data_IF_480292631866
#
_entry.id   IF_480292631866
#
_cell.length_a   1.000
_cell.length_b   1.000
_cell.length_c   1.000
_cell.angle_alpha   90.00
_cell.angle_beta   90.00
_cell.angle_gamma   90.00
#
_symmetry.space_group_name_H-M   'P 1'
#
loop_
_entity.id
_entity.type
_entity.pdbx_description
1 polymer ?
#
# COMPACT_ATOMS: atom_id res chain seq x y z
N UNK A 1 1.76 -14.53 -16.05
CA UNK A 1 0.22 -14.59 -16.72
C UNK A 1 0.63 -14.46 -17.81
N UNK A 2 -0.10 -14.86 -18.49
CA UNK A 2 -0.30 -14.43 -20.57
C UNK A 2 -1.05 -13.47 -20.48
N UNK A 3 -1.17 -13.40 -21.64
CA UNK A 3 -2.04 -12.20 -22.10
C UNK A 3 -3.58 -12.64 -21.69
N UNK A 4 -3.83 -13.66 -22.41
CA UNK A 4 -4.89 -14.42 -22.49
C UNK A 4 -5.40 -15.11 -21.22
N UNK A 5 -4.41 -14.86 -20.18
CA UNK A 5 -4.86 -15.16 -18.50
C UNK A 5 -5.96 -13.99 -17.84
N UNK A 6 -6.09 -13.11 -18.49
CA UNK A 6 -6.06 -11.40 -18.16
C UNK A 6 -7.51 -11.26 -17.43
N UNK A 7 -8.50 -11.89 -18.50
CA UNK A 7 -10.32 -11.70 -17.97
C UNK A 7 -10.39 -12.65 -17.18
N UNK A 8 -9.81 -13.90 -16.91
CA UNK A 8 -9.53 -14.64 -15.95
C UNK A 8 -9.00 -14.57 -14.53
N UNK A 9 -8.08 -13.67 -14.27
CA UNK A 9 -7.20 -12.80 -13.13
C UNK A 9 -8.53 -12.05 -12.72
N UNK A 10 -9.22 -11.19 -13.53
CA UNK A 10 -9.86 -10.20 -13.76
C UNK A 10 -10.95 -10.53 -12.81
N UNK A 11 -11.61 -11.39 -13.21
CA UNK A 11 -12.83 -12.18 -12.66
C UNK A 11 -12.59 -13.04 -11.42
N UNK A 12 -11.39 -13.76 -11.01
CA UNK A 12 -10.80 -14.06 -9.63
C UNK A 12 -10.69 -13.30 -8.62
N UNK A 13 -9.98 -12.48 -8.83
CA UNK A 13 -9.63 -10.75 -8.03
C UNK A 13 -11.05 -10.58 -7.75
N UNK A 14 -12.17 -10.34 -8.50
CA UNK A 14 -13.40 -10.02 -8.33
C UNK A 14 -14.30 -10.57 -7.22
N UNK A 15 -14.50 -12.05 -7.52
CA UNK A 15 -14.96 -13.05 -6.39
C UNK A 15 -14.36 -13.12 -5.13
N UNK A 16 -12.91 -12.54 -5.16
CA UNK A 16 -12.20 -13.32 -4.06
C UNK A 16 -11.80 -11.96 -3.00
N UNK A 17 -12.06 -11.26 -3.43
CA UNK A 17 -11.59 -9.72 -2.97
C UNK A 17 -12.73 -8.68 -3.06
N UNK A 18 -14.05 -8.72 -3.94
CA UNK A 18 -14.83 -7.60 -4.07
C UNK A 18 -14.08 -6.37 -4.20
N UNK A 19 -13.33 -5.93 -5.13
CA UNK A 19 -13.15 -4.95 -5.62
C UNK A 19 -13.38 -5.32 -7.22
N UNK A 20 -13.47 -3.47 -7.77
CA UNK A 20 -13.84 -3.55 -9.00
C UNK A 20 -13.32 -4.21 -9.90
N UNK A 21 -13.72 -4.24 -11.00
CA UNK A 21 -12.67 -4.66 -11.78
C UNK A 21 -11.71 -3.59 -12.54
N UNK A 22 -12.26 -2.34 -12.60
CA UNK A 22 -11.38 -1.32 -12.77
C UNK A 22 -10.07 -1.37 -12.06
N UNK A 23 -10.38 -1.27 -10.44
CA UNK A 23 -9.23 -1.48 -9.38
C UNK A 23 -8.10 -2.63 -9.60
N UNK A 24 -8.66 -3.89 -9.68
CA UNK A 24 -8.20 -5.08 -10.25
C UNK A 24 -7.00 -5.48 -11.44
N UNK A 25 -7.80 -4.45 -12.68
CA UNK A 25 -7.19 -3.93 -13.61
C UNK A 25 -5.60 -2.94 -13.11
N UNK A 26 -5.87 -1.53 -12.80
CA UNK A 26 -4.93 -0.96 -12.16
C UNK A 26 -3.84 -1.18 -11.45
N UNK A 27 -4.48 -2.55 -10.33
CA UNK A 27 -3.28 -3.21 -9.94
C UNK A 27 -2.86 -4.31 -10.41
N UNK A 28 -3.00 -4.96 -11.90
CA UNK A 28 -2.34 -5.66 -12.78
C UNK A 28 -1.46 -5.29 -13.43
N UNK A 29 -1.85 -4.33 -14.31
CA UNK A 29 -1.29 -3.45 -15.17
C UNK A 29 -0.03 -2.70 -15.09
N UNK A 30 -0.83 -1.74 -14.01
CA UNK A 30 -0.07 -0.22 -13.49
C UNK A 30 0.77 -0.48 -12.19
N UNK A 31 -0.01 -1.14 -11.43
CA UNK A 31 1.06 -1.06 -10.15
C UNK A 31 1.90 -1.97 -10.19
N UNK A 32 1.79 -3.35 -10.70
CA UNK A 32 2.65 -4.33 -10.56
C UNK A 32 3.30 -4.73 -12.32
N UNK A 33 2.42 -4.56 -12.88
CA UNK A 33 2.42 -4.72 -14.44
C UNK A 33 2.91 -6.11 -14.51
N UNK A 34 2.13 -6.30 -15.39
CA UNK A 34 1.70 -7.36 -15.70
C UNK A 34 2.73 -9.21 -15.91
N UNK A 35 4.00 -8.99 -16.38
CA UNK A 35 5.46 -9.42 -16.23
C UNK A 35 5.19 -9.78 -14.79
N UNK A 36 4.91 -8.85 -13.88
CA UNK A 36 4.79 -9.62 -12.44
C UNK A 36 3.51 -9.95 -11.62
N UNK A 37 2.88 -10.27 -12.71
CA UNK A 37 1.48 -10.65 -12.22
C UNK A 37 1.93 -12.82 -12.08
N UNK A 38 1.31 -13.33 -11.01
CA UNK A 38 1.66 -14.85 -10.99
C UNK A 38 0.55 -15.50 -10.58
N UNK A 39 0.41 -16.69 -11.84
CA UNK A 39 -1.04 -17.60 -11.49
C UNK A 39 -1.01 -18.98 -11.01
N UNK A 40 -1.43 -19.31 -10.61
CA UNK A 40 -1.76 -21.33 -10.29
C UNK A 40 -2.86 -21.48 -11.37
N UNK A 41 -2.68 -22.54 -11.79
CA UNK A 41 -3.48 -23.17 -12.48
C UNK A 41 -4.15 -24.57 -12.34
N UNK A 42 -5.72 -24.95 -12.14
CA UNK A 42 -5.86 -26.11 -11.80
C UNK A 42 -7.19 -26.41 -12.46
N UNK A 43 -7.26 -27.70 -13.41
CA UNK A 43 -7.71 -27.79 -13.92
C UNK A 43 -8.53 -27.13 -15.46
N UNK A 44 -7.18 -26.58 -15.82
CA UNK A 44 -7.69 -25.65 -16.97
C UNK A 44 -8.05 -24.50 -16.56
N UNK A 45 -8.25 -23.70 -15.53
CA UNK A 45 -8.43 -22.91 -15.14
C UNK A 45 -7.77 -22.44 -13.70
N UNK A 46 -7.74 -20.73 -14.02
CA UNK A 46 -6.84 -19.75 -12.87
C UNK A 46 -7.36 -20.31 -11.90
N UNK A 47 -6.67 -20.45 -10.66
CA UNK A 47 -7.13 -21.34 -9.48
C UNK A 47 -6.79 -20.13 -7.87
N UNK A 48 -5.56 -19.22 -8.58
CA UNK A 48 -5.14 -18.54 -7.63
C UNK A 48 -3.86 -17.18 -8.42
N UNK A 49 -3.94 -16.64 -7.50
CA UNK A 49 -3.15 -14.57 -8.70
C UNK A 49 -2.66 -14.40 -7.52
N UNK A 50 -1.77 -13.86 -7.79
CA UNK A 50 -0.59 -13.04 -6.68
C UNK A 50 0.28 -11.85 -7.26
N UNK A 51 0.47 -10.56 -6.97
CA UNK A 51 1.84 -9.94 -7.67
C UNK A 51 2.84 -9.54 -7.11
N UNK A 52 3.47 -9.74 -7.55
CA UNK A 52 5.29 -9.01 -7.20
C UNK A 52 5.08 -7.53 -7.23
N UNK A 53 5.23 -6.79 -6.62
CA UNK A 53 5.03 -5.21 -7.02
C UNK A 53 5.88 -5.09 -6.80
N UNK A 54 7.33 -4.27 -7.39
CA UNK A 54 8.61 -3.83 -7.09
C UNK A 54 8.66 -2.87 -6.38
N UNK A 55 9.82 -2.77 -5.38
CA UNK A 55 10.07 -1.57 -4.36
C UNK A 55 11.79 -2.09 -4.08
N UNK A 56 12.04 -0.63 -3.58
CA UNK A 56 12.87 -0.54 -2.54
C UNK A 56 12.70 -0.56 -1.30
N UNK A 57 14.27 -0.35 -0.26
CA UNK A 57 14.24 -0.62 0.97
C UNK A 57 15.47 -0.15 0.98
N UNK A 58 15.86 0.75 1.61
CA UNK A 58 17.62 1.19 1.97
C UNK A 58 18.62 0.75 0.78
N UNK A 59 18.50 1.40 -0.58
CA UNK A 59 18.90 1.29 -1.96
C UNK A 59 18.68 -0.18 -2.36
N UNK A 60 18.15 -1.49 -1.50
CA UNK A 60 18.04 -2.42 -2.09
C UNK A 60 16.84 -3.06 -2.90
N UNK A 61 16.91 -3.57 -4.08
CA UNK A 61 15.58 -4.10 -5.01
C UNK A 61 14.93 -5.50 -4.11
N UNK A 62 13.46 -5.29 -3.71
CA UNK A 62 12.60 -5.98 -3.59
C UNK A 62 11.53 -6.58 -4.16
N UNK A 63 10.47 -7.12 -3.56
CA UNK A 63 9.22 -7.04 -3.97
C UNK A 63 7.94 -6.65 -2.85
N UNK A 64 7.05 -6.22 -3.17
CA UNK A 64 5.75 -6.06 -2.15
C UNK A 64 4.97 -6.92 -2.66
N UNK A 65 4.65 -8.38 -2.14
CA UNK A 65 3.58 -9.39 -2.49
C UNK A 65 1.99 -8.43 -1.86
N UNK A 66 1.01 -8.08 -2.67
CA UNK A 66 -0.16 -7.67 -3.27
C UNK A 66 -0.77 -8.76 -3.73
N UNK A 67 -2.22 -8.96 -3.23
CA UNK A 67 -3.38 -9.22 -3.75
C UNK A 67 -3.26 -11.05 -4.16
N UNK A 68 -2.51 -11.39 -3.10
CA UNK A 68 -2.78 -13.25 -2.79
C UNK A 68 -3.75 -13.16 -2.46
N UNK A 69 -4.35 -13.84 -3.73
CA UNK A 69 -6.00 -14.56 -3.80
C UNK A 69 -5.86 -15.65 -4.53
N UNK A 70 -7.02 -16.64 -4.40
CA UNK A 70 -7.74 -18.15 -4.69
C UNK A 70 -8.22 -19.00 -3.92
N UNK A 71 -8.29 -19.85 -4.51
CA UNK A 71 -8.88 -21.26 -3.95
C UNK A 71 -7.70 -22.21 -3.43
N UNK A 72 -8.15 -23.12 -2.30
CA UNK A 72 -7.11 -24.22 -1.86
C UNK A 72 -5.81 -23.17 -0.74
N UNK A 73 -5.44 -23.68 -0.03
CA UNK A 73 -4.28 -23.35 0.95
C UNK A 73 -2.88 -23.59 0.26
N UNK A 74 -3.48 -25.15 -0.25
CA UNK A 74 -1.96 -26.13 -1.10
C UNK A 74 -1.75 -25.35 -2.39
N UNK A 75 -2.99 -24.42 -2.91
CA UNK A 75 -2.77 -23.65 -4.28
C UNK A 75 -1.57 -22.47 -3.91
N UNK A 76 -2.39 -21.71 -2.77
CA UNK A 76 -1.83 -20.66 -2.22
C UNK A 76 -0.34 -20.73 -1.97
N UNK A 77 -0.04 -21.67 -1.30
CA UNK A 77 1.53 -21.72 -0.66
C UNK A 77 2.37 -22.33 -1.91
N UNK A 78 1.95 -22.81 -2.81
CA UNK A 78 2.66 -23.51 -3.95
C UNK A 78 2.88 -21.88 -4.94
N UNK A 79 2.00 -20.99 -5.15
CA UNK A 79 2.04 -19.81 -5.87
C UNK A 79 2.70 -19.16 -5.13
N UNK A 80 2.73 -19.18 -3.84
CA UNK A 80 3.90 -18.00 -2.62
C UNK A 80 5.18 -18.51 -3.02
N UNK A 81 5.51 -19.97 -3.01
CA UNK A 81 6.99 -20.45 -3.10
C UNK A 81 7.44 -20.48 -4.63
N UNK A 82 6.70 -20.34 -5.75
CA UNK A 82 7.07 -20.18 -6.87
C UNK A 82 7.35 -18.82 -7.12
N UNK A 83 6.48 -17.81 -6.37
CA UNK A 83 6.87 -16.43 -6.85
C UNK A 83 8.05 -15.91 -6.24
N UNK A 84 8.40 -16.39 -4.71
CA UNK A 84 9.76 -16.12 -4.05
C UNK A 84 10.96 -16.84 -5.03
N UNK A 85 10.59 -17.41 -5.38
CA UNK A 85 11.68 -18.15 -5.95
C UNK A 85 12.06 -17.73 -7.17
N UNK A 86 10.98 -16.98 -8.09
CA UNK A 86 10.92 -16.02 -8.92
C UNK A 86 11.69 -14.79 -9.01
N UNK A 87 11.12 -14.44 -7.86
CA UNK A 87 11.86 -13.10 -7.31
C UNK A 87 13.53 -13.12 -7.15
N UNK A 88 13.44 -14.30 -6.49
CA UNK A 88 14.90 -14.74 -5.91
C UNK A 88 16.08 -14.53 -7.07
N UNK A 89 15.50 -15.36 -8.47
CA UNK A 89 16.43 -15.34 -9.49
C UNK A 89 16.34 -14.14 -10.00
N UNK A 90 15.31 -13.48 -10.37
CA UNK A 90 15.38 -12.08 -10.32
C UNK A 90 16.12 -10.82 -10.02
N UNK A 91 17.09 -11.23 -9.17
CA UNK A 91 18.20 -10.69 -7.98
C UNK A 91 17.51 -9.61 -6.82
N UNK A 92 16.15 -10.05 -6.73
CA UNK A 92 15.27 -9.41 -5.41
C UNK A 92 16.03 -9.78 -4.11
N UNK A 93 16.29 -9.00 -3.19
CA UNK A 93 16.85 -9.34 -2.16
C UNK A 93 15.92 -9.60 -0.61
N UNK A 94 14.96 -9.24 -1.30
CA UNK A 94 13.58 -9.35 -0.11
C UNK A 94 12.16 -9.52 -0.77
N UNK A 95 11.19 -10.01 -0.34
CA UNK A 95 10.17 -9.84 -0.20
C UNK A 95 8.74 -9.53 0.69
N UNK A 96 8.34 -8.47 0.64
CA UNK A 96 7.39 -7.89 2.19
C UNK A 96 5.83 -8.22 1.65
N UNK A 97 5.23 -8.44 2.58
CA UNK A 97 4.12 -8.46 2.46
C UNK A 97 2.97 -7.94 3.71
N UNK A 98 1.72 -7.63 3.97
CA UNK A 98 0.72 -7.10 4.58
C UNK A 98 -0.54 -7.96 4.36
N UNK A 99 -0.22 -9.32 5.74
CA UNK A 99 -1.08 -10.04 5.39
C UNK A 99 -2.64 -9.22 5.75
N UNK A 100 -3.74 -9.73 4.95
CA UNK A 100 -5.22 -9.16 4.91
C UNK A 100 -6.07 -9.82 6.21
N UNK A 101 -5.65 -11.22 6.32
CA UNK A 101 -6.44 -11.82 7.10
C UNK A 101 -5.23 -13.21 8.12
N UNK A 102 -5.68 -13.41 9.06
CA UNK A 102 -4.94 -14.50 9.79
C UNK A 102 -4.79 -15.21 8.85
N UNK A 103 -5.11 -16.16 8.50
CA UNK A 103 -5.07 -17.68 7.66
C UNK A 103 -4.10 -16.82 6.97
N UNK A 104 -3.73 -15.37 5.94
CA UNK A 104 -2.78 -15.32 5.09
C UNK A 104 -1.18 -15.11 6.22
N UNK A 105 -1.77 -14.93 6.94
CA UNK A 105 -0.53 -14.64 8.65
C UNK A 105 0.13 -15.72 8.19
N UNK A 106 -0.63 -16.72 8.67
CA UNK A 106 -0.08 -18.37 9.06
C UNK A 106 0.42 -18.64 8.07
N UNK A 107 -0.17 -18.45 6.79
CA UNK A 107 0.64 -19.18 5.48
C UNK A 107 1.89 -18.40 5.30
N UNK A 108 2.03 -16.84 5.84
CA UNK A 108 3.21 -16.15 5.11
C UNK A 108 3.84 -16.87 6.41
N UNK A 109 3.99 -17.00 7.48
CA UNK A 109 4.52 -17.65 8.45
C UNK A 109 5.13 -19.05 8.23
N UNK A 110 4.22 -19.78 7.82
CA UNK A 110 4.97 -21.15 7.68
C UNK A 110 5.84 -21.01 6.06
N UNK A 111 5.54 -20.21 5.93
CA UNK A 111 6.54 -19.94 4.07
C UNK A 111 8.08 -19.12 4.94
N UNK A 112 8.06 -18.66 5.48
CA UNK A 112 8.91 -18.26 6.48
C UNK A 112 9.44 -16.61 6.57
N UNK A 113 8.55 -15.88 6.46
CA UNK A 113 8.19 -14.76 6.69
C UNK A 113 8.32 -14.25 8.00
N UNK A 114 8.63 -13.55 8.22
CA UNK A 114 8.83 -12.74 9.63
C UNK A 114 8.24 -11.53 9.68
N UNK A 115 7.75 -11.03 11.07
CA UNK A 115 7.47 -9.59 11.21
C UNK A 115 8.35 -8.90 11.30
N UNK A 116 8.51 -7.90 9.97
CA UNK A 116 9.60 -7.07 9.95
C UNK A 116 9.25 -5.58 10.53
N UNK A 117 7.96 -5.16 10.34
CA UNK A 117 7.30 -4.28 10.27
C UNK A 117 6.02 -3.59 11.59
N UNK A 118 6.09 -2.84 12.57
CA UNK A 118 4.90 -2.62 13.02
C UNK A 118 4.40 -1.61 13.01
N UNK A 119 2.99 -1.59 13.15
CA UNK A 119 2.34 -0.20 13.09
C UNK A 119 1.87 0.37 14.54
N UNK A 120 1.80 1.71 14.70
CA UNK A 120 1.53 2.13 15.91
C UNK A 120 0.19 2.71 15.74
N UNK A 121 -0.71 2.07 16.50
CA UNK A 121 -1.91 3.40 16.43
C UNK A 121 -2.10 4.06 17.63
N UNK A 122 -2.26 5.42 17.20
CA UNK A 122 -1.90 6.51 18.54
C UNK A 122 -3.05 7.65 17.81
N UNK A 123 -4.23 7.11 19.02
CA UNK A 123 -4.77 8.50 19.23
C UNK A 123 -4.49 9.67 19.84
N UNK A 124 -4.84 10.98 18.69
CA UNK A 124 -3.98 12.18 19.42
C UNK A 124 -5.63 13.14 19.68
N UNK A 125 -5.53 13.95 20.51
CA UNK A 125 -6.20 15.31 20.61
C UNK A 125 -5.51 16.36 19.75
N UNK A 126 -6.00 17.05 18.40
CA UNK A 126 -5.39 17.57 17.46
C UNK A 126 -6.06 19.09 17.96
N UNK A 127 -4.95 20.57 18.46
CA UNK A 127 -5.22 21.69 18.60
C UNK A 127 -5.35 22.12 17.53
N UNK A 128 -6.39 23.22 17.42
CA UNK A 128 -7.02 23.58 16.33
C UNK A 128 -5.72 25.50 16.15
N UNK A 129 -5.04 25.52 15.21
CA UNK A 129 -3.98 26.28 14.70
C UNK A 129 -3.90 26.86 13.41
N UNK A 130 -4.44 28.27 13.25
CA UNK A 130 -4.71 29.23 12.42
C UNK A 130 -3.70 29.52 10.94
N UNK A 131 -2.75 28.96 12.03
CA UNK A 131 -1.03 29.56 11.52
C UNK A 131 -0.49 27.95 10.95
N UNK A 132 -1.18 27.06 10.91
CA UNK A 132 -0.29 26.15 10.63
C UNK A 132 -0.91 25.71 9.12
N UNK A 133 0.43 26.05 8.20
CA UNK A 133 0.50 26.22 7.07
C UNK A 133 0.88 25.03 6.46
N UNK A 134 -0.27 24.75 5.18
CA UNK A 134 0.13 23.25 4.68
C UNK A 134 -0.56 23.18 3.23
N UNK A 135 0.07 22.48 2.14
CA UNK A 135 -0.91 22.44 0.48
C UNK A 135 -2.25 21.14 0.88
N UNK A 136 -3.14 20.89 0.38
CA UNK A 136 -3.73 19.99 0.28
C UNK A 136 -4.13 19.71 -1.40
N UNK A 137 -3.69 18.20 -1.34
CA UNK A 137 -4.31 17.56 -3.00
C UNK A 137 -3.31 18.09 -4.16
N UNK A 138 -2.66 19.07 -3.88
CA UNK A 138 -1.69 19.47 -4.72
C UNK A 138 -0.08 18.59 -4.49
N UNK A 139 -0.41 17.55 -4.10
CA UNK A 139 1.58 16.86 -3.76
C UNK A 139 1.45 16.12 -4.73
N UNK A 140 2.43 15.93 -5.73
CA UNK A 140 2.76 14.62 -6.43
C UNK A 140 3.14 13.73 -6.71
N UNK A 141 3.10 12.13 -6.51
CA UNK A 141 3.38 11.21 -6.61
C UNK A 141 4.96 11.56 -6.64
N UNK A 142 5.44 12.21 -7.69
CA UNK A 142 7.17 12.15 -7.18
C UNK A 142 7.34 12.81 -5.92
N UNK A 143 6.68 14.12 -5.64
CA UNK A 143 7.26 14.87 -4.53
C UNK A 143 7.00 14.16 -3.09
N UNK A 144 6.13 13.15 -3.18
CA UNK A 144 6.18 12.58 -1.96
C UNK A 144 6.68 10.92 -1.92
N UNK A 145 7.34 10.70 -2.87
CA UNK A 145 8.36 9.95 -3.19
C UNK A 145 9.85 10.30 -2.38
N UNK A 146 10.21 11.29 -2.84
CA UNK A 146 11.07 11.94 -2.26
C UNK A 146 10.85 12.92 -0.90
N UNK A 147 9.93 13.15 -0.19
CA UNK A 147 9.71 13.31 1.29
C UNK A 147 9.61 11.89 1.70
N UNK A 148 9.00 10.69 1.19
CA UNK A 148 9.78 9.54 1.76
C UNK A 148 10.53 9.41 1.92
N UNK A 149 11.50 9.04 1.29
CA UNK A 149 13.19 8.97 0.85
C UNK A 149 14.29 9.96 1.80
N UNK A 150 13.65 10.83 1.79
CA UNK A 150 14.26 12.03 2.54
C UNK A 150 14.04 11.82 4.26
N UNK A 151 13.21 11.90 4.54
CA UNK A 151 12.88 11.29 5.98
C UNK A 151 12.45 10.15 6.48
N UNK A 152 12.07 8.98 6.01
CA UNK A 152 11.92 7.70 6.15
C UNK A 152 12.30 6.71 5.28
N UNK A 153 14.10 6.97 4.79
CA UNK A 153 14.59 5.77 4.23
C UNK A 153 14.70 4.39 4.68
N UNK A 154 13.94 4.38 5.69
CA UNK A 154 14.06 2.93 6.34
C UNK A 154 12.65 2.00 5.66
N UNK A 155 11.98 2.24 5.57
CA UNK A 155 10.45 2.26 5.10
C UNK A 155 10.83 1.77 3.60
N UNK A 156 9.71 0.87 2.94
CA UNK A 156 9.28 0.34 1.64
C UNK A 156 9.02 1.43 0.65
N UNK A 157 9.64 1.70 -0.53
CA UNK A 157 9.67 2.85 -1.59
C UNK A 157 8.68 2.27 -2.77
N UNK A 158 8.08 3.52 -2.99
CA UNK A 158 7.46 2.94 -4.58
C UNK A 158 8.17 3.74 -5.32
N UNK A 159 7.85 3.46 -6.82
CA UNK A 159 8.92 4.34 -7.78
C UNK A 159 7.33 5.54 -7.92
N UNK A 160 7.53 6.56 -8.25
CA UNK A 160 6.41 7.70 -8.77
C UNK A 160 5.47 7.39 -9.72
N UNK A 161 5.48 6.34 -10.23
CA UNK A 161 4.49 5.64 -11.12
C UNK A 161 3.66 4.84 -10.30
N UNK A 162 4.06 3.92 -9.75
CA UNK A 162 3.55 3.30 -8.53
C UNK A 162 2.45 3.93 -7.49
N UNK A 163 3.38 5.00 -7.30
CA UNK A 163 3.16 6.22 -6.50
C UNK A 163 1.31 6.39 -6.63
N UNK A 164 1.68 7.12 -8.04
CA UNK A 164 0.91 7.76 -8.58
C UNK A 164 -0.76 6.66 -9.07
N UNK A 165 -0.39 5.41 -9.08
CA UNK A 165 -1.72 4.29 -8.97
C UNK A 165 -2.14 4.29 -7.40
N UNK A 166 -1.46 4.17 -6.12
CA UNK A 166 -2.07 4.06 -4.67
C UNK A 166 -2.76 5.49 -4.56
N UNK A 167 -2.02 6.53 -4.75
CA UNK A 167 -2.64 8.29 -4.80
C UNK A 167 -3.91 7.77 -5.75
N UNK A 168 -4.42 7.63 -6.69
CA UNK A 168 -5.75 7.25 -7.11
C UNK A 168 -6.42 6.71 -7.01
N UNK A 169 -5.82 5.55 -6.07
CA UNK A 169 -6.96 4.42 -5.37
C UNK A 169 -7.51 5.59 -3.99
N UNK A 170 -5.89 5.77 -3.49
CA UNK A 170 -6.82 6.68 -2.13
C UNK A 170 -7.72 7.93 -2.48
N UNK A 171 -7.89 8.26 -3.36
CA UNK A 171 -8.35 9.72 -3.53
C UNK A 171 -9.87 8.92 -4.40
N UNK A 172 -9.93 8.11 -5.08
CA UNK A 172 -11.25 7.40 -5.35
C UNK A 172 -12.15 6.89 -4.13
N UNK A 173 -11.26 6.78 -2.70
CA UNK A 173 -12.10 6.32 -1.76
C UNK A 173 -12.09 7.56 -1.12
N UNK A 174 -11.86 8.76 -1.45
CA UNK A 174 -12.05 10.01 -0.44
C UNK A 174 -11.16 10.44 0.72
N UNK A 175 -10.03 9.89 0.27
CA UNK A 175 -8.77 10.16 1.05
C UNK A 175 -8.19 11.29 0.67
N UNK A 176 -7.60 12.57 2.01
CA UNK A 176 -6.84 14.13 1.19
C UNK A 176 -5.35 14.09 1.65
N UNK A 177 -4.62 14.61 1.21
CA UNK A 177 -3.13 14.71 1.11
C UNK A 177 -2.73 15.83 1.67
N UNK A 178 -2.81 16.40 3.00
CA UNK A 178 -2.02 17.09 3.73
C UNK A 178 -0.24 17.22 3.59
N UNK A 179 0.13 18.10 2.90
CA UNK A 179 1.77 18.16 2.70
C UNK A 179 2.06 19.56 3.09
N UNK A 180 3.66 19.32 3.54
CA UNK A 180 4.63 20.73 3.45
C UNK A 180 5.95 20.43 2.83
N UNK A 181 7.03 21.24 3.08
CA UNK A 181 8.31 20.66 2.64
C UNK A 181 9.02 20.00 3.70
N UNK A 182 8.29 19.84 5.14
CA UNK A 182 9.13 18.61 6.24
C UNK A 182 8.05 17.93 5.90
N UNK A 183 7.32 17.18 5.68
CA UNK A 183 6.38 16.09 5.62
C UNK A 183 5.02 15.97 5.08
N UNK A 184 4.45 15.10 4.91
CA UNK A 184 3.15 15.34 4.52
C UNK A 184 1.89 13.82 5.55
N UNK A 185 0.91 13.60 5.26
CA UNK A 185 -0.55 13.01 5.84
C UNK A 185 -1.36 12.44 5.02
N UNK A 186 -1.37 11.64 4.66
CA UNK A 186 -2.98 10.85 4.10
C UNK A 186 -3.80 10.65 5.04
N UNK A 187 -4.98 10.91 5.38
CA UNK A 187 -6.36 10.72 5.73
C UNK A 187 -7.26 10.46 5.30
N UNK A 188 -8.66 10.49 5.90
CA UNK A 188 -9.83 10.07 5.84
C UNK A 188 -10.25 10.74 7.13
N UNK A 189 -11.84 11.21 6.84
CA UNK A 189 -12.08 11.92 7.40
C UNK A 189 -13.78 11.16 8.06
N UNK A 190 -13.68 10.53 8.81
CA UNK A 190 -14.99 9.79 9.13
C UNK A 190 -15.56 10.43 10.59
N UNK A 191 -16.71 11.19 10.75
CA UNK A 191 -17.55 11.98 11.84
C UNK A 191 -16.43 13.08 12.27
N UNK A 192 -15.90 12.46 13.05
CA UNK A 192 -15.17 14.28 14.12
C UNK A 192 -13.96 13.94 14.30
N UNK A 193 -13.64 12.59 13.61
CA UNK A 193 -12.29 11.91 13.50
C UNK A 193 -11.09 12.00 12.08
N UNK A 194 -10.32 12.51 11.94
CA UNK A 194 -9.12 12.51 11.04
C UNK A 194 -8.65 11.24 11.37
N UNK A 195 -8.94 9.88 10.42
CA UNK A 195 -8.04 8.79 10.11
C UNK A 195 -6.74 8.75 9.39
N UNK A 196 -5.51 8.84 10.13
CA UNK A 196 -4.58 9.18 9.14
C UNK A 196 -4.19 7.94 8.67
N UNK A 197 -4.09 7.33 7.86
CA UNK A 197 -3.23 6.00 6.95
C UNK A 197 -1.85 6.24 6.93
N UNK A 198 -1.32 7.10 7.16
CA UNK A 198 -0.03 7.54 6.76
C UNK A 198 0.58 9.25 7.56
N UNK A 199 0.95 9.42 7.92
CA UNK A 199 1.84 10.67 8.46
C UNK A 199 3.31 10.15 8.66
N UNK A 200 4.00 10.72 7.51
CA UNK A 200 5.40 10.65 7.52
C UNK A 200 5.99 12.18 7.38
N UNK A 201 6.79 12.60 8.36
CA UNK A 201 7.20 13.68 8.92
C UNK A 201 8.86 13.66 9.18
N UNK A 202 9.39 15.28 9.45
CA UNK A 202 10.58 15.46 9.63
C UNK A 202 11.17 15.10 11.11
N UNK A 203 9.90 15.70 11.79
CA UNK A 203 9.93 15.10 13.36
C UNK A 203 8.71 15.37 14.10
N UNK A 204 8.38 14.94 15.66
CA UNK A 204 6.88 15.71 15.96
C UNK A 204 6.29 17.03 15.65
N UNK A 205 7.58 17.66 15.74
CA UNK A 205 6.67 19.19 15.35
C UNK A 205 6.03 19.30 14.19
N UNK A 206 6.96 18.82 12.87
CA UNK A 206 6.54 18.82 11.74
C UNK A 206 5.01 17.73 11.22
N UNK A 207 4.80 16.61 12.52
CA UNK A 207 3.50 16.36 12.19
C UNK A 207 2.61 16.66 12.80
N UNK A 208 2.84 17.51 13.63
CA UNK A 208 1.55 18.25 14.49
C UNK A 208 1.45 18.88 13.56
N UNK A 209 2.04 20.13 12.82
CA UNK A 209 1.74 21.20 12.33
C UNK A 209 0.78 20.51 11.00
N UNK A 210 1.01 19.46 10.39
CA UNK A 210 0.15 18.62 9.63
C UNK A 210 -1.02 18.18 9.75
N UNK A 211 -1.36 17.54 11.28
CA UNK A 211 -2.31 17.41 11.71
C UNK A 211 -3.02 18.58 12.25
N UNK A 212 -2.45 19.41 12.59
CA UNK A 212 -3.62 21.18 12.84
C UNK A 212 -4.05 21.57 11.23
N UNK A 213 -3.19 21.79 10.73
CA UNK A 213 -3.62 21.88 8.89
C UNK A 213 -4.47 21.05 8.42
N UNK A 214 -4.85 19.81 8.87
CA UNK A 214 -6.03 18.78 8.38
C UNK A 214 -6.85 19.53 9.04
N UNK A 215 -6.83 19.25 10.48
CA UNK A 215 -8.33 19.77 11.82
C UNK A 215 -8.79 20.95 11.02
N UNK A 216 -7.84 22.10 10.88
CA UNK A 216 -8.17 23.47 10.40
C UNK A 216 -9.30 23.35 9.25
N UNK A 217 -9.00 22.61 7.45
CA UNK A 217 -9.73 22.44 6.81
C UNK A 217 -10.98 21.97 7.30
N UNK A 218 -11.16 20.84 7.94
CA UNK A 218 -12.51 20.21 8.50
C UNK A 218 -13.04 20.63 9.73
N UNK A 219 -12.88 21.44 9.67
CA UNK A 219 -13.78 22.42 11.15
C UNK A 219 -14.24 21.67 12.11
N UNK A 220 -14.77 20.64 11.60
CA UNK A 220 -15.84 20.01 13.06
C UNK A 220 -15.21 19.05 13.42
N UNK A 221 -13.96 18.51 13.23
CA UNK A 221 -12.70 17.65 13.66
C UNK A 221 -12.03 17.85 15.36
N UNK A 222 -11.79 16.91 16.02
CA UNK A 222 -11.82 17.38 17.04
C UNK A 222 -10.40 16.45 17.32
N UNK A 223 -10.33 15.00 16.93
CA UNK A 223 -9.40 14.26 17.15
C UNK A 223 -8.70 13.35 15.78
N UNK A 224 -7.50 12.48 15.95
CA UNK A 224 -6.85 12.26 14.81
C UNK A 224 -6.63 11.01 15.65
N UNK A 225 -6.45 9.98 14.80
CA UNK A 225 -5.45 8.84 14.80
C UNK A 225 -4.69 8.52 13.89
N UNK A 226 -3.71 8.24 14.08
CA UNK A 226 -2.16 7.84 13.18
C UNK A 226 -2.15 6.10 13.41
N UNK A 227 -2.09 5.66 11.60
CA UNK A 227 -1.86 4.13 11.65
C UNK A 227 -1.12 3.68 11.01
#
# INVERSE_FOLDING_TARGET
MQPSDKAAVLALWQRERGESEEFAANAVERFAGQQNVYVAEENDAIAAVALAVPVTLQGRQGSYLYGLCGQGSLILAGLLDYLCAQQKLRGAGFTVAVPATPEQAALLQDKGFARAFALRCLPREVARNLWSQAEFDSVTAKKLCELREKFWPDTVQFTPERMAVVLGDLYSRGATIVANERGYGVYFRKEDTLYFVELMAEDDRAAEVLMEAAREKEVIVEKAVIT
#
